data_IF_282774660845
#
_entry.id   IF_282774660845
#
_cell.length_a   1.000
_cell.length_b   1.000
_cell.length_c   1.000
_cell.angle_alpha   90.00
_cell.angle_beta   90.00
_cell.angle_gamma   90.00
#
_symmetry.space_group_name_H-M   'P 1'
#
loop_
_entity.id
_entity.type
_entity.pdbx_description
1 polymer ?
#
# COMPACT_ATOMS: atom_id res chain seq x y z
N UNK A 1 59.23 4.80 -25.99
CA UNK A 1 58.78 4.85 -24.78
C UNK A 1 57.43 5.66 -24.88
N UNK A 2 56.17 4.74 -24.42
CA UNK A 2 54.72 5.13 -24.42
C UNK A 2 54.87 6.18 -23.03
N UNK A 3 53.45 7.09 -23.47
CA UNK A 3 52.82 7.91 -22.70
C UNK A 3 51.41 7.75 -23.14
N UNK A 4 50.45 7.35 -22.20
CA UNK A 4 49.04 6.87 -22.47
C UNK A 4 48.21 7.96 -21.66
N UNK A 5 47.13 8.44 -22.61
CA UNK A 5 45.83 9.03 -22.29
C UNK A 5 45.07 8.73 -21.02
N UNK A 6 44.47 8.89 -20.33
CA UNK A 6 43.37 8.06 -19.22
C UNK A 6 42.03 8.38 -19.56
N UNK A 7 41.48 7.77 -19.73
CA UNK A 7 39.58 7.81 -19.99
C UNK A 7 39.07 8.52 -19.50
N UNK A 8 38.48 9.50 -19.76
CA UNK A 8 36.89 9.79 -18.64
C UNK A 8 36.10 9.88 -19.92
N UNK A 9 35.31 8.55 -19.28
CA UNK A 9 33.97 8.38 -19.69
C UNK A 9 33.37 7.20 -19.11
N UNK A 10 32.93 7.75 -17.33
CA UNK A 10 31.95 6.69 -16.67
C UNK A 10 31.62 7.31 -15.29
N UNK A 11 30.70 8.49 -15.98
CA UNK A 11 29.99 8.99 -14.43
C UNK A 11 28.92 9.35 -14.69
N UNK A 12 28.30 9.71 -15.98
CA UNK A 12 26.96 10.04 -16.33
C UNK A 12 25.32 9.78 -16.43
N UNK A 13 25.97 8.53 -15.92
CA UNK A 13 24.87 7.29 -16.09
C UNK A 13 23.84 7.16 -14.93
N UNK A 14 25.07 6.82 -13.85
CA UNK A 14 24.55 7.11 -12.44
C UNK A 14 23.31 7.77 -11.82
N UNK A 15 23.91 9.09 -12.75
CA UNK A 15 23.45 10.59 -11.76
C UNK A 15 21.90 10.24 -12.13
N UNK A 16 21.42 9.71 -13.66
CA UNK A 16 20.00 10.05 -14.28
C UNK A 16 19.14 9.28 -13.85
N UNK A 17 19.49 8.36 -12.87
CA UNK A 17 18.51 7.28 -12.80
C UNK A 17 17.76 7.63 -11.34
N UNK A 18 18.95 7.76 -10.77
CA UNK A 18 18.59 8.63 -9.45
C UNK A 18 17.56 9.70 -9.22
N UNK A 19 17.75 10.34 -10.04
CA UNK A 19 16.68 11.82 -10.16
C UNK A 19 15.48 11.27 -10.86
N UNK A 20 15.22 10.23 -11.71
CA UNK A 20 14.03 9.79 -12.23
C UNK A 20 13.55 8.92 -11.25
N UNK A 21 14.09 8.10 -10.32
CA UNK A 21 13.42 7.39 -9.19
C UNK A 21 12.82 8.57 -7.83
N UNK A 22 13.65 9.42 -7.72
CA UNK A 22 13.05 10.99 -6.22
C UNK A 22 12.00 11.60 -7.73
N UNK A 23 11.96 11.52 -8.49
CA UNK A 23 10.61 12.26 -9.36
C UNK A 23 9.58 11.22 -9.24
N UNK A 24 9.56 10.23 -9.38
CA UNK A 24 8.53 9.60 -9.64
C UNK A 24 8.05 8.87 -8.16
N UNK A 25 8.95 8.96 -7.30
CA UNK A 25 8.21 8.79 -5.64
C UNK A 25 7.83 9.97 -5.44
N UNK A 26 8.33 11.08 -5.49
CA UNK A 26 7.76 12.78 -5.22
C UNK A 26 6.00 12.98 -6.13
N UNK A 27 6.19 12.70 -7.19
CA UNK A 27 4.59 12.74 -8.05
C UNK A 27 3.59 11.59 -7.18
N UNK A 28 4.17 10.00 -7.02
CA UNK A 28 2.69 9.17 -6.48
C UNK A 28 2.95 9.72 -5.16
N UNK A 29 3.82 10.44 -4.42
CA UNK A 29 3.39 11.24 -2.39
C UNK A 29 2.31 12.31 -3.11
N UNK A 30 2.46 12.98 -4.33
CA UNK A 30 1.75 14.28 -4.23
C UNK A 30 0.31 13.67 -4.92
N UNK A 31 0.07 12.62 -5.39
CA UNK A 31 -1.22 11.90 -5.93
C UNK A 31 -1.86 11.18 -4.90
N UNK A 32 -1.13 10.15 -4.34
CA UNK A 32 -1.48 8.83 -3.56
C UNK A 32 -1.34 8.95 -2.23
N UNK A 33 -0.57 10.00 -1.61
CA UNK A 33 -0.52 10.31 -0.49
C UNK A 33 0.97 9.82 0.29
N UNK A 34 1.21 9.69 1.45
CA UNK A 34 2.41 8.86 1.87
C UNK A 34 2.30 7.54 1.83
N UNK A 35 3.30 7.28 1.74
CA UNK A 35 3.57 5.19 1.17
C UNK A 35 3.54 4.69 2.30
N UNK A 36 2.15 3.76 2.93
CA UNK A 36 2.73 3.51 4.34
C UNK A 36 3.25 2.40 5.10
N UNK A 37 4.18 2.70 5.57
CA UNK A 37 5.21 1.47 5.75
C UNK A 37 4.67 1.19 7.08
N UNK A 38 3.72 1.32 7.42
CA UNK A 38 3.02 0.73 8.60
C UNK A 38 1.55 0.48 8.35
N UNK A 39 1.29 -0.04 7.17
CA UNK A 39 -0.05 -0.61 6.81
C UNK A 39 -0.81 -1.57 7.78
N UNK A 40 -0.09 -2.48 7.65
CA UNK A 40 -0.50 -3.72 8.74
C UNK A 40 -1.24 -3.01 9.96
N UNK A 41 -0.25 -2.35 10.90
CA UNK A 41 -0.82 -1.39 12.18
C UNK A 41 -2.07 -0.51 11.67
N UNK A 42 -2.29 0.07 10.57
CA UNK A 42 -3.25 0.99 10.21
C UNK A 42 -4.52 0.04 9.63
N UNK A 43 -4.31 -1.10 8.82
CA UNK A 43 -5.40 -2.20 8.82
C UNK A 43 -6.00 -2.84 9.84
N UNK A 44 -5.02 -3.47 10.83
CA UNK A 44 -5.72 -4.02 12.59
C UNK A 44 -6.05 -3.02 13.19
N UNK A 45 -5.95 -1.71 13.66
CA UNK A 45 -6.49 -0.52 14.10
C UNK A 45 -7.93 -0.23 13.28
N UNK A 46 -8.35 -0.55 11.82
CA UNK A 46 -9.43 -0.55 11.19
C UNK A 46 -9.89 -2.00 11.53
N UNK A 47 -9.50 -2.48 11.68
CA UNK A 47 -10.14 -4.13 11.64
C UNK A 47 -11.02 -4.00 13.12
N UNK A 48 -10.40 -3.60 13.94
CA UNK A 48 -10.78 -3.73 15.64
C UNK A 48 -11.97 -2.77 15.49
N UNK A 49 -12.46 -1.91 14.74
CA UNK A 49 -13.92 -1.12 14.45
C UNK A 49 -14.84 -2.16 13.60
N UNK A 50 -14.45 -2.97 13.07
CA UNK A 50 -14.81 -3.50 11.63
C UNK A 50 -15.42 -4.80 12.28
N UNK A 51 -14.41 -5.96 13.04
CA UNK A 51 -15.09 -7.19 13.17
C UNK A 51 -15.22 -7.18 14.59
N UNK A 52 -16.31 -8.60 14.95
CA UNK A 52 -17.15 -8.53 15.65
C UNK A 52 -16.19 -9.06 17.05
N UNK A 53 -15.57 -9.94 17.03
CA UNK A 53 -14.60 -10.31 17.64
C UNK A 53 -12.89 -10.31 17.08
N UNK A 54 -12.18 -8.63 17.33
CA UNK A 54 -11.00 -8.44 16.43
C UNK A 54 -10.05 -9.19 16.74
N UNK A 55 -9.72 -9.62 18.02
CA UNK A 55 -9.17 -10.36 18.68
C UNK A 55 -8.39 -11.88 18.28
N UNK A 56 -9.81 -12.58 17.24
CA UNK A 56 -9.58 -13.51 17.08
C UNK A 56 -9.46 -13.60 15.56
N UNK A 57 -9.12 -12.33 15.50
CA UNK A 57 -8.78 -12.15 13.64
C UNK A 57 -7.68 -12.82 13.33
N UNK A 58 -7.24 -13.54 12.12
CA UNK A 58 -6.26 -14.15 11.20
C UNK A 58 -5.86 -13.64 9.82
N UNK A 59 -5.08 -13.19 9.88
CA UNK A 59 -5.02 -11.83 8.77
C UNK A 59 -3.95 -12.66 8.07
N UNK A 60 -4.06 -13.18 6.54
CA UNK A 60 -2.96 -13.29 5.23
C UNK A 60 -2.91 -12.10 4.84
N UNK A 61 -1.75 -11.37 4.41
CA UNK A 61 -1.30 -10.36 3.74
C UNK A 61 -0.90 -10.57 2.16
N UNK A 62 -1.74 -10.16 1.33
CA UNK A 62 -1.82 -10.48 -0.32
C UNK A 62 -1.00 -9.24 -0.76
N UNK A 63 0.59 -9.10 -0.50
CA UNK A 63 1.24 -7.99 -1.34
C UNK A 63 1.25 -7.13 -0.68
N UNK A 64 1.84 -6.07 -0.76
CA UNK A 64 2.82 -4.53 0.02
C UNK A 64 1.50 -3.73 -0.72
N UNK A 65 1.36 -2.58 -0.24
CA UNK A 65 0.61 -1.44 -0.71
C UNK A 65 0.57 -0.60 -2.04
N UNK A 66 -0.43 -1.09 -2.77
CA UNK A 66 -0.27 -0.64 -4.36
C UNK A 66 -0.62 0.84 -5.02
N UNK A 67 -0.31 2.05 -5.13
CA UNK A 67 -1.30 2.83 -5.63
C UNK A 67 -2.57 2.19 -6.65
N UNK A 68 -3.02 2.86 -5.87
CA UNK A 68 -4.63 2.97 -6.97
C UNK A 68 -5.94 4.25 -6.92
N UNK A 69 -6.08 4.04 -7.78
CA UNK A 69 -7.87 5.05 -7.80
C UNK A 69 -9.38 4.09 -7.79
N UNK A 70 -9.52 4.77 -6.84
CA UNK A 70 -10.39 3.72 -6.53
C UNK A 70 -12.28 4.95 -7.20
N UNK A 71 -12.00 5.75 -7.94
CA UNK A 71 -12.51 6.20 -8.51
C UNK A 71 -13.68 6.31 -9.22
N UNK A 72 -14.69 6.67 -8.89
CA UNK A 72 -16.25 6.45 -10.05
C UNK A 72 -17.02 7.79 -10.65
N UNK A 73 -17.22 7.49 -11.89
CA UNK A 73 -18.54 8.95 -12.19
C UNK A 73 -17.40 9.97 -12.39
N UNK A 74 -15.96 9.65 -13.25
CA UNK A 74 -15.65 11.25 -12.83
C UNK A 74 -14.84 12.00 -11.53
N UNK A 75 -15.16 10.89 -10.33
CA UNK A 75 -14.39 11.72 -9.60
C UNK A 75 -13.19 10.54 -9.09
N UNK A 76 -12.14 11.03 -8.67
CA UNK A 76 -11.16 10.30 -8.33
C UNK A 76 -10.89 10.10 -6.62
N UNK A 77 -10.68 9.27 -6.39
CA UNK A 77 -10.02 8.02 -5.17
C UNK A 77 -9.15 7.82 -4.98
N UNK A 78 -8.02 8.66 -4.99
CA UNK A 78 -6.19 8.03 -4.41
C UNK A 78 -5.81 7.16 -3.66
N UNK A 79 -5.21 6.54 -3.37
CA UNK A 79 -4.41 5.81 -2.21
C UNK A 79 -3.20 4.58 -2.47
N UNK A 80 -3.19 4.36 -1.23
CA UNK A 80 -2.27 2.84 -1.62
C UNK A 80 -3.72 1.33 -1.01
N UNK A 81 -3.46 0.97 -1.99
CA UNK A 81 -4.80 0.21 -1.68
C UNK A 81 -3.86 -1.52 -1.37
N UNK A 82 -4.66 -2.31 0.06
CA UNK A 82 -3.97 -3.25 0.62
C UNK A 82 -4.99 -4.23 0.28
N UNK A 83 -4.41 -5.75 -0.21
CA UNK A 83 -5.02 -6.47 -0.25
C UNK A 83 -5.02 -7.56 0.71
N UNK A 84 -5.72 -8.12 1.66
CA UNK A 84 -5.66 -8.96 2.66
C UNK A 84 -6.89 -9.98 2.47
N UNK A 85 -6.37 -11.15 3.48
CA UNK A 85 -7.63 -12.42 3.63
C UNK A 85 -7.85 -12.27 5.00
N UNK A 86 -9.10 -12.36 5.81
CA UNK A 86 -9.45 -12.12 7.30
C UNK A 86 -10.35 -13.46 7.15
N UNK A 87 -10.07 -14.26 8.61
CA UNK A 87 -11.00 -14.87 9.07
C UNK A 87 -10.88 -14.73 10.53
N UNK A 88 -12.39 -14.59 11.14
CA UNK A 88 -12.57 -13.83 12.43
C UNK A 88 -13.64 -14.60 12.78
N UNK A 89 -14.07 -13.99 14.66
CA UNK A 89 -15.34 -15.31 14.75
C UNK A 89 -16.25 -14.74 14.71
N UNK A 90 -17.31 -15.14 14.46
CA UNK A 90 -18.69 -14.43 14.81
C UNK A 90 -19.31 -14.31 15.86
N UNK A 91 -20.47 -13.96 16.55
CA UNK A 91 -21.19 -13.27 17.81
C UNK A 91 -21.58 -14.60 18.58
N UNK A 92 -21.56 -16.20 17.33
CA UNK A 92 -22.04 -17.16 18.39
C UNK A 92 -20.45 -17.68 18.22
N UNK A 93 -18.96 -17.46 18.41
CA UNK A 93 -17.78 -17.85 18.73
C UNK A 93 -17.51 -19.01 17.59
N UNK A 94 -18.12 -19.24 16.41
CA UNK A 94 -17.52 -19.71 15.41
C UNK A 94 -16.87 -18.77 13.87
N UNK A 95 -16.17 -19.39 13.52
CA UNK A 95 -15.22 -18.66 12.66
C UNK A 95 -15.99 -18.38 11.07
N UNK A 96 -15.93 -16.92 10.58
CA UNK A 96 -16.54 -16.69 9.85
C UNK A 96 -15.99 -17.20 8.18
N UNK A 97 -14.93 -17.94 8.30
CA UNK A 97 -14.23 -18.20 7.15
C UNK A 97 -13.35 -17.37 6.77
N UNK A 98 -12.63 -17.71 5.39
CA UNK A 98 -11.94 -16.92 4.67
C UNK A 98 -12.56 -15.84 4.60
N UNK A 99 -11.76 -14.50 4.36
CA UNK A 99 -12.39 -13.71 3.36
C UNK A 99 -11.99 -12.29 2.91
N UNK A 100 -11.62 -12.47 1.36
CA UNK A 100 -11.00 -11.54 0.64
C UNK A 100 -11.39 -10.19 0.83
N UNK A 101 -10.66 -8.83 1.13
CA UNK A 101 -10.57 -7.81 1.40
C UNK A 101 -9.40 -7.14 0.46
N UNK A 102 -9.88 -5.59 0.52
CA UNK A 102 -8.99 -4.50 0.75
C UNK A 102 -9.79 -2.97 1.18
N UNK A 103 -8.40 -2.46 1.98
CA UNK A 103 -8.35 -0.90 1.96
C UNK A 103 -7.53 0.02 1.15
N UNK A 104 -8.39 1.01 0.98
CA UNK A 104 -7.31 1.57 0.68
C UNK A 104 -6.67 3.15 1.33
N UNK A 105 -5.29 2.95 1.83
CA UNK A 105 -4.93 3.99 2.48
C UNK A 105 -4.53 5.31 2.11
N UNK A 106 -4.62 6.65 2.67
CA UNK A 106 -3.94 7.77 2.42
C UNK A 106 -3.97 8.57 3.59
N UNK A 107 -2.63 8.94 3.45
CA UNK A 107 -1.76 9.60 4.62
C UNK A 107 -1.95 9.05 6.03
N UNK A 108 -1.53 7.60 6.01
CA UNK A 108 -1.87 6.76 7.44
C UNK A 108 -3.33 6.98 7.67
N UNK A 109 -4.31 7.05 6.84
CA UNK A 109 -5.83 6.47 7.54
C UNK A 109 -6.31 5.46 6.42
N UNK A 110 -7.16 4.62 7.09
CA UNK A 110 -8.26 4.49 5.86
C UNK A 110 -9.27 5.11 5.29
N UNK A 111 -9.26 5.30 3.91
CA UNK A 111 -10.41 5.99 3.55
C UNK A 111 -11.81 5.23 3.01
N UNK A 112 -11.12 3.75 2.30
CA UNK A 112 -11.61 3.31 1.40
C UNK A 112 -11.90 2.07 2.06
N UNK A 113 -12.97 1.02 2.70
CA UNK A 113 -12.51 -0.67 2.83
C UNK A 113 -13.37 -1.02 1.69
N UNK A 114 -12.86 -2.34 1.33
CA UNK A 114 -13.99 -2.92 0.04
C UNK A 114 -13.89 -4.27 0.77
N UNK A 115 -15.15 -4.88 0.08
CA UNK A 115 -15.30 -5.87 0.41
C UNK A 115 -15.91 -6.26 1.48
N UNK A 116 -16.20 -5.46 2.31
CA UNK A 116 -16.70 -5.17 3.53
C UNK A 116 -18.57 -4.81 3.79
N UNK A 117 -19.40 -5.51 4.06
CA UNK A 117 -20.79 -4.82 3.69
C UNK A 117 -21.24 -3.55 4.40
N UNK A 118 -21.99 -3.15 3.12
CA UNK A 118 -22.46 -2.09 3.85
C UNK A 118 -24.05 -2.09 4.56
#
# INVERSE_FOLDING_TARGET
MKTARPFILAFTMGVTLALQAIAETQADMAQYGAYPANYKEIVMQWLNKQLIDPDSARIEWNGEPKPADLGRNGEHLYGYLVNFTVDARNRFGGYTGKQQHAVLIRNGEVIKGLGFGY
#
